data_IF_315782054122
#
_entry.id   IF_315782054122
#
_cell.length_a   1.000
_cell.length_b   1.000
_cell.length_c   1.000
_cell.angle_alpha   90.00
_cell.angle_beta   90.00
_cell.angle_gamma   90.00
#
_symmetry.space_group_name_H-M   'P 1'
#
loop_
_entity.id
_entity.type
_entity.pdbx_description
1 polymer ?
#
# COMPACT_ATOMS: atom_id res chain seq x y z
N UNK A 1 -3.75 6.70 25.61
CA UNK A 1 -3.64 5.29 25.03
C UNK A 1 -4.76 4.79 23.77
N UNK A 2 -5.34 5.34 23.28
CA UNK A 2 -6.05 4.50 22.16
C UNK A 2 -5.51 4.41 20.67
N UNK A 3 -4.86 4.94 20.73
CA UNK A 3 -4.54 5.09 18.89
C UNK A 3 -3.11 3.96 18.76
N UNK A 4 -2.23 3.74 19.75
CA UNK A 4 -1.26 2.68 19.28
C UNK A 4 0.22 3.38 18.86
N UNK A 5 -0.29 4.84 19.12
CA UNK A 5 1.35 5.43 18.18
C UNK A 5 1.91 6.26 19.75
N UNK A 6 1.29 5.88 20.87
CA UNK A 6 2.06 6.72 21.70
C UNK A 6 2.97 5.70 22.77
N UNK A 7 4.44 6.02 22.90
CA UNK A 7 5.09 5.98 23.90
C UNK A 7 5.29 6.72 24.78
N UNK A 8 6.19 6.51 25.86
CA UNK A 8 6.83 7.36 27.30
C UNK A 8 7.50 8.05 26.63
N UNK A 9 8.00 8.10 25.46
CA UNK A 9 9.37 8.78 24.83
C UNK A 9 9.22 9.08 23.36
N UNK A 10 9.29 10.36 23.06
CA UNK A 10 9.32 11.01 21.74
C UNK A 10 10.17 10.45 20.81
N UNK A 11 10.01 9.80 19.81
CA UNK A 11 11.54 9.99 18.89
C UNK A 11 12.03 11.41 18.45
N UNK A 12 13.40 11.40 18.70
CA UNK A 12 13.87 12.33 18.28
C UNK A 12 13.96 12.95 17.00
N UNK A 13 13.83 14.15 16.71
CA UNK A 13 13.63 14.71 15.33
C UNK A 13 15.07 14.22 14.51
N UNK A 14 16.00 14.30 15.04
CA UNK A 14 17.39 13.54 14.80
C UNK A 14 17.37 12.35 13.83
N UNK A 15 16.35 11.55 14.82
CA UNK A 15 16.55 10.23 14.47
C UNK A 15 15.65 9.95 12.93
N UNK A 16 14.62 11.27 12.80
CA UNK A 16 13.28 11.43 11.70
C UNK A 16 14.23 11.72 10.68
N UNK A 17 15.17 12.73 10.72
CA UNK A 17 16.15 13.62 9.69
C UNK A 17 17.15 13.73 10.02
N UNK A 18 17.86 12.84 9.27
CA UNK A 18 19.38 12.66 9.17
C UNK A 18 19.69 13.50 7.57
N UNK A 19 20.76 14.38 8.20
CA UNK A 19 21.21 15.23 6.49
C UNK A 19 21.76 14.47 5.45
N UNK A 20 21.51 14.46 3.94
CA UNK A 20 21.39 13.69 2.87
C UNK A 20 20.87 12.48 2.65
N UNK A 21 19.79 12.31 3.64
CA UNK A 21 19.51 11.11 3.58
C UNK A 21 17.86 11.19 3.12
N UNK A 22 16.88 10.15 2.72
CA UNK A 22 15.59 10.11 1.94
C UNK A 22 14.67 9.43 3.70
N UNK A 23 14.46 10.30 4.52
CA UNK A 23 13.64 9.48 5.31
C UNK A 23 12.01 8.86 5.36
N UNK A 24 11.75 7.64 4.55
CA UNK A 24 10.61 6.89 4.32
C UNK A 24 9.34 6.59 5.75
N UNK A 25 8.74 7.14 6.05
CA UNK A 25 7.61 7.13 6.77
C UNK A 25 6.22 6.17 6.59
N UNK A 26 6.52 5.03 6.66
CA UNK A 26 5.51 4.12 5.82
C UNK A 26 4.27 4.46 6.89
N UNK A 27 2.42 4.77 6.30
CA UNK A 27 1.70 4.57 7.06
C UNK A 27 0.52 3.74 6.67
N UNK A 28 1.33 2.76 5.60
CA UNK A 28 0.09 1.79 5.39
C UNK A 28 -0.36 1.07 6.19
N UNK A 29 -1.57 0.51 6.36
CA UNK A 29 -2.22 -0.31 7.23
C UNK A 29 -2.84 0.17 8.57
N UNK A 30 -2.78 1.88 8.51
CA UNK A 30 -3.02 2.39 9.43
C UNK A 30 -4.39 3.16 9.48
N UNK A 31 -5.16 3.36 10.32
CA UNK A 31 -6.87 4.01 9.76
C UNK A 31 -6.37 5.36 9.52
N UNK A 32 -7.80 6.27 9.07
CA UNK A 32 -7.00 7.71 8.15
C UNK A 32 -6.76 8.24 9.66
N UNK A 33 -7.55 8.58 10.75
CA UNK A 33 -7.12 9.22 11.83
C UNK A 33 -6.15 9.34 12.48
N UNK A 34 -5.56 8.10 12.33
CA UNK A 34 -3.86 7.72 12.64
C UNK A 34 -2.99 8.46 12.15
N UNK A 35 -3.69 8.12 10.67
CA UNK A 35 -2.07 8.66 9.40
C UNK A 35 -2.00 10.18 10.03
N UNK A 36 -3.74 11.01 9.69
CA UNK A 36 -3.85 12.10 9.77
C UNK A 36 -3.21 12.74 11.26
N UNK A 37 -3.09 12.48 12.19
CA UNK A 37 -2.37 12.62 13.50
C UNK A 37 -1.14 12.96 13.21
N UNK A 38 -0.22 11.55 12.77
CA UNK A 38 1.06 11.27 12.86
C UNK A 38 1.61 12.24 12.14
N UNK A 39 1.07 12.79 10.96
CA UNK A 39 1.45 13.99 10.00
C UNK A 39 1.43 15.02 10.39
N UNK A 40 0.40 15.22 10.99
CA UNK A 40 -0.01 16.77 11.80
C UNK A 40 1.48 16.90 12.66
N UNK A 41 1.79 15.78 13.20
CA UNK A 41 2.49 16.29 14.75
C UNK A 41 3.64 15.67 14.26
N UNK A 42 4.55 15.10 13.07
CA UNK A 42 5.77 15.04 12.71
C UNK A 42 5.76 16.36 11.80
N UNK A 43 5.01 16.81 11.13
CA UNK A 43 5.47 18.04 10.43
C UNK A 43 4.94 19.15 11.07
N UNK A 44 4.55 19.56 12.31
CA UNK A 44 4.21 20.61 13.33
C UNK A 44 5.61 20.67 13.93
N UNK A 45 6.63 19.30 14.45
CA UNK A 45 7.73 18.93 14.97
C UNK A 45 8.77 19.53 13.94
N UNK A 46 8.66 19.04 13.12
CA UNK A 46 9.53 19.78 11.80
C UNK A 46 10.23 21.47 11.33
N UNK A 47 8.16 21.54 11.41
CA UNK A 47 8.25 23.26 11.32
C UNK A 47 9.08 24.07 12.58
N UNK A 48 8.56 23.22 13.34
CA UNK A 48 8.49 24.55 14.86
C UNK A 48 10.24 24.20 15.08
N UNK A 49 11.04 23.41 15.04
CA UNK A 49 12.26 23.06 14.71
C UNK A 49 12.78 23.45 13.87
N UNK A 50 12.89 24.35 12.58
CA UNK A 50 13.21 25.00 11.59
C UNK A 50 12.72 26.62 12.20
N UNK A 51 11.79 26.39 12.27
CA UNK A 51 11.24 27.90 12.87
C UNK A 51 12.50 28.51 13.78
N UNK A 52 12.45 27.26 15.22
CA UNK A 52 13.72 27.96 16.03
C UNK A 52 14.49 27.86 15.67
N UNK A 53 15.58 27.29 14.85
CA UNK A 53 16.58 27.30 14.68
C UNK A 53 17.18 28.16 13.66
N UNK A 54 16.24 28.89 12.50
CA UNK A 54 16.37 30.33 12.07
C UNK A 54 16.08 31.32 12.92
N UNK A 55 15.27 31.79 14.02
CA UNK A 55 14.89 32.96 14.43
C UNK A 55 15.77 32.42 16.32
N UNK A 56 16.81 31.78 15.81
CA UNK A 56 16.96 31.20 17.52
C UNK A 56 16.62 31.56 18.51
N UNK A 57 15.16 30.49 18.32
CA UNK A 57 14.21 30.80 19.69
C UNK A 57 14.56 29.06 20.55
N UNK A 58 14.42 29.73 21.58
CA UNK A 58 14.19 27.99 22.97
C UNK A 58 13.89 27.23 21.92
N UNK A 59 13.69 25.62 22.67
CA UNK A 59 13.12 24.57 22.49
C UNK A 59 14.13 23.43 21.23
N UNK A 60 13.42 22.52 20.66
CA UNK A 60 14.10 22.05 19.70
C UNK A 60 14.46 23.05 18.42
N UNK A 61 15.58 22.47 17.83
CA UNK A 61 16.43 23.25 16.75
C UNK A 61 17.14 21.55 15.62
N UNK A 62 16.58 22.34 14.30
CA UNK A 62 17.00 21.35 13.27
C UNK A 62 17.59 22.55 12.35
N UNK A 63 19.09 22.35 12.49
CA UNK A 63 19.86 23.63 11.41
C UNK A 63 20.12 23.02 9.94
N UNK A 64 19.20 22.15 8.81
CA UNK A 64 19.77 21.77 7.66
C UNK A 64 17.94 22.33 7.56
N UNK A 65 17.79 22.79 6.10
CA UNK A 65 16.70 22.61 5.40
C UNK A 65 16.03 21.36 4.95
N UNK A 66 14.57 21.13 4.99
CA UNK A 66 13.87 19.84 5.13
C UNK A 66 13.22 19.77 3.64
N UNK A 67 12.81 19.08 2.99
CA UNK A 67 11.78 18.63 1.89
C UNK A 67 10.84 17.72 2.32
N UNK A 68 9.63 17.81 2.62
CA UNK A 68 8.84 16.99 2.72
C UNK A 68 7.99 17.00 1.62
N UNK A 69 7.75 15.90 1.35
CA UNK A 69 6.67 15.13 0.27
C UNK A 69 5.52 14.15 1.07
N UNK A 70 4.52 14.52 -0.05
CA UNK A 70 3.05 13.91 0.45
C UNK A 70 2.32 13.20 -0.72
N UNK A 71 3.03 12.11 -0.42
CA UNK A 71 1.75 11.30 -1.06
C UNK A 71 0.45 11.28 -0.74
N UNK A 72 -0.51 10.80 -1.98
CA UNK A 72 -2.00 10.89 -1.54
C UNK A 72 -2.28 12.11 -1.02
N UNK A 73 -1.33 13.07 -0.89
CA UNK A 73 -1.67 14.47 -0.30
C UNK A 73 -3.41 14.89 -0.30
N UNK A 74 -4.22 14.68 -0.84
CA UNK A 74 -5.76 15.21 -1.09
C UNK A 74 -6.23 14.21 0.76
N UNK A 75 -5.83 12.95 0.88
CA UNK A 75 -6.20 12.64 2.65
C UNK A 75 -5.10 13.53 3.53
N UNK A 76 -4.80 14.54 3.37
CA UNK A 76 -3.86 15.38 4.71
C UNK A 76 -4.39 16.72 4.21
N UNK A 77 -4.42 17.24 3.23
CA UNK A 77 -4.99 18.31 3.04
C UNK A 77 -6.32 18.38 2.41
N UNK A 78 -7.46 18.32 2.17
CA UNK A 78 -8.48 18.43 1.80
C UNK A 78 -8.85 19.23 1.77
N UNK A 79 -9.67 20.40 0.72
CA UNK A 79 -10.72 21.79 1.30
C UNK A 79 -11.54 21.85 2.44
N UNK A 80 -11.26 22.87 3.14
CA UNK A 80 -12.06 22.41 4.37
C UNK A 80 -13.63 21.93 4.47
N UNK A 81 -13.63 22.52 3.66
CA UNK A 81 -15.93 22.09 3.52
C UNK A 81 -16.01 20.97 3.14
N UNK A 82 -14.85 20.00 2.78
CA UNK A 82 -15.10 18.61 2.58
C UNK A 82 -15.09 17.71 3.55
N UNK A 83 -13.87 18.07 4.40
CA UNK A 83 -12.94 17.60 5.32
C UNK A 83 -11.98 18.39 6.71
N UNK A 84 -12.26 18.36 7.91
CA UNK A 84 -11.23 19.01 8.43
C UNK A 84 -10.31 17.75 8.98
N UNK A 85 -8.87 18.20 8.70
CA UNK A 85 -8.04 17.30 8.96
C UNK A 85 -7.17 18.12 9.79
N UNK A 86 -6.48 17.41 11.19
CA UNK A 86 -5.42 18.01 11.65
C UNK A 86 -4.28 18.46 11.23
N UNK A 87 -3.89 17.94 10.16
CA UNK A 87 -2.94 18.43 8.89
C UNK A 87 -2.92 19.18 8.20
N UNK A 88 -3.91 19.79 8.25
CA UNK A 88 -4.35 20.75 6.73
C UNK A 88 -3.83 22.24 7.51
N UNK A 89 -3.69 22.28 8.93
CA UNK A 89 -3.56 23.71 8.93
C UNK A 89 -1.86 23.51 9.02
N UNK A 90 -1.23 22.37 9.50
CA UNK A 90 0.55 22.73 9.31
C UNK A 90 1.03 22.93 8.08
N UNK A 91 0.22 22.02 7.44
CA UNK A 91 0.51 21.55 5.63
C UNK A 91 0.49 23.08 4.58
N UNK A 92 -0.66 24.01 5.03
CA UNK A 92 -0.97 25.06 4.52
C UNK A 92 -0.08 26.51 5.26
N UNK A 93 0.44 26.07 6.34
CA UNK A 93 1.50 26.65 6.87
C UNK A 93 3.01 26.45 6.55
N UNK A 94 2.91 25.81 6.42
CA UNK A 94 4.38 25.47 5.69
C UNK A 94 4.87 25.42 3.56
N UNK A 95 3.36 25.65 3.25
CA UNK A 95 3.07 25.94 1.67
C UNK A 95 3.16 27.14 1.59
N UNK A 96 2.52 28.32 2.79
CA UNK A 96 2.87 30.09 2.62
C UNK A 96 4.18 30.24 3.14
N UNK A 97 4.31 29.98 4.61
CA UNK A 97 5.56 30.58 5.02
C UNK A 97 7.13 29.32 4.93
N UNK A 98 7.29 28.14 4.68
CA UNK A 98 8.06 27.34 4.50
C UNK A 98 9.54 28.04 4.23
N UNK A 99 9.25 28.10 3.14
CA UNK A 99 10.32 28.70 2.12
C UNK A 99 11.20 29.84 3.46
N UNK A 100 10.85 30.44 4.27
CA UNK A 100 11.39 31.65 4.67
C UNK A 100 12.11 30.75 6.06
N UNK A 101 11.65 29.27 6.28
CA UNK A 101 12.60 28.82 7.27
C UNK A 101 13.18 27.66 6.76
N UNK A 102 13.25 27.06 5.15
CA UNK A 102 13.74 26.01 4.49
C UNK A 102 12.88 24.93 4.94
N UNK A 103 12.13 24.60 4.99
CA UNK A 103 10.75 23.54 4.90
C UNK A 103 10.07 24.06 3.28
N UNK A 104 10.64 23.13 2.32
CA UNK A 104 9.89 22.68 1.29
C UNK A 104 8.66 21.65 1.67
N UNK A 105 7.58 21.84 0.62
CA UNK A 105 6.73 20.76 0.61
C UNK A 105 6.43 20.64 -1.10
N UNK A 106 6.43 19.27 -1.20
CA UNK A 106 6.34 18.42 -2.21
C UNK A 106 4.63 17.63 -2.12
N UNK A 107 3.65 18.03 -3.02
CA UNK A 107 2.56 17.39 -2.71
C UNK A 107 2.39 16.42 -4.18
N UNK A 108 2.29 15.57 -4.02
CA UNK A 108 1.74 14.28 -5.10
C UNK A 108 0.42 13.44 -4.85
N UNK A 109 -0.51 13.82 -5.67
CA UNK A 109 -2.04 13.70 -6.23
C UNK A 109 -2.24 13.19 -7.56
N UNK A 110 -3.37 12.12 -7.50
CA UNK A 110 -3.46 11.83 -8.39
C UNK A 110 -5.08 12.84 -8.57
N UNK A 111 -5.72 13.10 -7.74
CA UNK A 111 -6.57 14.07 -7.38
C UNK A 111 -6.78 15.43 -6.93
N UNK A 112 -6.04 16.33 -7.82
CA UNK A 112 -5.35 17.78 -7.72
C UNK A 112 -7.30 18.55 -7.02
N UNK A 113 -8.17 18.13 -7.97
CA UNK A 113 -9.36 18.77 -7.65
C UNK A 113 -9.93 18.45 -6.07
N UNK A 114 -8.76 17.38 -5.41
CA UNK A 114 -9.40 17.21 -3.93
C UNK A 114 -8.61 17.37 -3.01
N UNK A 115 -7.10 18.99 -3.32
CA UNK A 115 -6.62 19.62 -2.64
C UNK A 115 -7.00 20.92 -2.60
N UNK A 116 -6.64 21.31 -1.06
CA UNK A 116 -7.20 22.71 -0.56
C UNK A 116 -6.75 23.55 -1.60
N UNK A 117 -7.69 24.79 -2.02
CA UNK A 117 -6.64 25.27 -2.82
C UNK A 117 -5.97 26.41 -2.42
N UNK A 118 -6.08 27.08 -1.30
CA UNK A 118 -4.70 27.55 -0.60
C UNK A 118 -3.54 26.44 -0.68
N UNK A 119 -3.39 25.33 -0.43
CA UNK A 119 -2.53 24.69 -0.54
C UNK A 119 -1.94 24.34 -2.10
N UNK A 120 -3.01 24.17 -3.07
CA UNK A 120 -2.38 23.63 -4.41
C UNK A 120 -2.44 25.07 -4.93
N UNK A 121 -2.55 26.47 -4.64
CA UNK A 121 -2.37 27.77 -5.16
C UNK A 121 -0.60 27.85 -4.86
N UNK A 122 -0.11 27.57 -3.59
CA UNK A 122 1.56 27.91 -3.37
C UNK A 122 2.52 26.99 -3.67
N UNK A 123 1.63 25.77 -4.62
CA UNK A 123 2.26 24.93 -5.08
C UNK A 123 3.15 25.47 -6.48
N UNK A 124 3.81 26.37 -6.73
CA UNK A 124 4.27 26.97 -7.84
C UNK A 124 5.39 26.48 -8.89
N UNK A 125 5.61 25.64 -8.30
CA UNK A 125 6.51 24.62 -9.47
C UNK A 125 5.47 23.54 -9.60
N UNK A 126 4.93 22.81 -10.90
CA UNK A 126 4.52 21.67 -10.79
C UNK A 126 4.73 20.76 -12.07
N UNK A 127 5.03 19.42 -11.92
CA UNK A 127 5.01 18.53 -12.80
C UNK A 127 3.76 17.76 -13.25
N UNK A 128 2.96 18.03 -13.92
CA UNK A 128 1.16 17.35 -14.20
C UNK A 128 1.64 16.57 -15.18
N UNK A 129 1.11 15.24 -14.88
CA UNK A 129 1.48 14.51 -15.52
C UNK A 129 -0.46 13.70 -15.84
N UNK A 130 -0.71 13.09 -16.80
CA UNK A 130 -2.12 12.46 -17.93
C UNK A 130 -3.02 13.03 -16.48
N UNK A 131 -4.04 13.76 -17.05
CA UNK A 131 -4.82 14.08 -16.12
C UNK A 131 -6.41 13.99 -17.21
N UNK A 132 -7.01 13.14 -16.81
CA UNK A 132 -8.59 13.17 -17.70
C UNK A 132 -9.89 13.87 -16.93
N UNK A 133 -9.62 14.09 -15.98
CA UNK A 133 -11.09 14.48 -15.20
C UNK A 133 -10.89 16.17 -15.26
N UNK A 134 -11.90 16.25 -15.93
CA UNK A 134 -12.04 18.04 -15.97
C UNK A 134 -12.00 18.38 -14.90
N UNK A 135 -12.30 18.36 -13.45
CA UNK A 135 -12.18 19.33 -12.18
C UNK A 135 -11.03 19.03 -11.73
N UNK A 136 -9.86 17.79 -12.08
CA UNK A 136 -8.54 18.00 -11.56
C UNK A 136 -7.78 19.02 -12.89
N UNK A 137 -8.04 18.78 -14.04
CA UNK A 137 -7.32 19.89 -14.46
C UNK A 137 -7.86 21.33 -14.73
N UNK A 138 -8.51 21.31 -14.89
CA UNK A 138 -9.28 22.75 -13.72
C UNK A 138 -8.46 23.41 -12.48
N UNK A 139 -8.44 22.31 -11.70
CA UNK A 139 -7.64 22.84 -10.47
C UNK A 139 -6.53 23.20 -10.67
N UNK A 140 -5.59 22.23 -11.51
CA UNK A 140 -4.16 22.67 -11.70
C UNK A 140 -4.12 23.72 -12.58
N UNK A 141 -4.92 23.98 -13.76
CA UNK A 141 -5.16 25.65 -14.08
C UNK A 141 -5.26 26.74 -13.35
N UNK A 142 -6.34 26.26 -12.66
CA UNK A 142 -6.48 27.41 -11.61
C UNK A 142 -5.55 27.95 -10.45
N UNK A 143 -4.76 27.13 -10.36
CA UNK A 143 -3.61 27.10 -9.38
C UNK A 143 -2.22 27.60 -10.25
N UNK A 144 -1.72 27.44 -11.26
CA UNK A 144 -0.99 27.66 -12.28
C UNK A 144 -1.03 29.28 -12.96
N UNK A 145 -0.20 30.17 -12.67
CA UNK A 145 -0.53 31.37 -13.62
C UNK A 145 0.17 31.39 -14.78
N UNK A 146 0.99 29.96 -14.86
CA UNK A 146 1.92 30.23 -16.53
C UNK A 146 1.19 29.08 -17.59
N UNK A 147 -0.26 28.50 -16.82
CA UNK A 147 -0.65 27.37 -17.79
C UNK A 147 -1.93 28.00 -18.86
N UNK A 148 -1.47 28.56 -20.11
CA UNK A 148 -2.49 28.60 -21.22
C UNK A 148 -3.73 27.39 -21.64
N UNK A 149 -4.28 27.85 -22.02
CA UNK A 149 -5.75 27.51 -22.26
C UNK A 149 -5.33 26.30 -23.41
N UNK A 150 -4.06 26.20 -23.87
CA UNK A 150 -3.54 25.52 -25.31
C UNK A 150 -2.81 24.30 -24.68
N UNK A 151 -2.17 24.41 -23.42
CA UNK A 151 -1.44 23.62 -22.47
C UNK A 151 -2.75 22.72 -22.48
N UNK A 152 -3.36 22.95 -21.43
CA UNK A 152 -4.26 22.07 -21.34
C UNK A 152 -4.96 21.34 -22.11
N UNK A 153 -4.72 21.43 -23.23
CA UNK A 153 -5.30 20.54 -24.37
C UNK A 153 -4.42 19.40 -24.35
N UNK A 154 -3.27 19.73 -24.15
CA UNK A 154 -2.06 18.51 -23.94
C UNK A 154 -2.22 17.49 -23.12
N UNK A 155 -2.68 17.92 -21.57
CA UNK A 155 -2.59 17.11 -20.32
C UNK A 155 -3.60 16.51 -20.80
N UNK A 156 -4.72 15.69 -20.86
CA UNK A 156 -5.54 14.85 -21.52
C UNK A 156 -4.97 13.86 -22.72
N UNK A 157 -3.86 14.31 -23.43
CA UNK A 157 -3.50 13.21 -24.04
C UNK A 157 -2.28 12.85 -24.20
N UNK A 158 -1.43 13.62 -23.02
CA UNK A 158 -0.59 12.84 -22.69
C UNK A 158 -0.41 11.20 -22.18
N UNK A 159 0.62 10.53 -22.77
CA UNK A 159 0.93 9.60 -22.56
C UNK A 159 1.49 9.01 -21.20
N UNK A 160 1.61 7.35 -20.81
CA UNK A 160 2.36 7.70 -19.65
C UNK A 160 3.46 7.58 -19.47
N UNK A 161 4.01 8.46 -18.43
CA UNK A 161 5.21 8.84 -18.77
C UNK A 161 5.66 10.64 -19.20
N UNK A 162 4.43 10.63 -19.82
CA UNK A 162 4.88 11.56 -20.47
C UNK A 162 4.16 12.94 -19.15
N UNK A 163 4.48 13.95 -19.27
CA UNK A 163 4.21 15.22 -18.44
C UNK A 163 4.53 16.74 -18.78
N UNK A 164 4.24 17.76 -18.29
CA UNK A 164 4.16 19.08 -18.15
C UNK A 164 4.98 20.06 -17.30
N UNK A 165 6.04 20.57 -17.52
CA UNK A 165 6.89 21.04 -16.05
C UNK A 165 6.30 22.26 -16.16
N UNK A 166 5.82 23.05 -15.17
CA UNK A 166 6.11 24.41 -14.91
C UNK A 166 5.96 25.26 -13.70
N UNK A 167 6.47 26.38 -13.65
CA UNK A 167 6.70 27.43 -12.69
C UNK A 167 8.20 27.14 -12.59
N UNK A 168 8.97 27.94 -11.23
CA UNK A 168 10.02 28.28 -10.95
C UNK A 168 11.13 27.47 -11.43
N UNK A 169 11.13 26.33 -11.42
CA UNK A 169 11.78 24.98 -11.37
C UNK A 169 12.47 24.80 -13.02
N UNK A 170 11.48 25.45 -13.79
CA UNK A 170 11.76 25.38 -15.39
C UNK A 170 12.03 27.11 -16.35
N UNK A 171 12.72 27.57 -16.79
CA UNK A 171 12.63 29.04 -17.09
C UNK A 171 10.72 29.24 -18.45
N UNK A 172 10.87 27.97 -18.95
CA UNK A 172 9.58 28.09 -19.68
C UNK A 172 8.81 26.69 -19.25
N UNK A 173 7.15 26.65 -20.26
CA UNK A 173 6.82 25.30 -19.57
C UNK A 173 7.52 24.35 -20.68
N UNK A 174 7.70 23.21 -20.39
CA UNK A 174 8.55 21.79 -21.06
C UNK A 174 7.50 20.80 -20.78
N UNK A 175 7.25 20.39 -21.80
CA UNK A 175 7.08 18.57 -22.07
C UNK A 175 8.16 18.13 -22.18
N UNK A 176 7.99 16.94 -21.05
CA UNK A 176 8.84 16.19 -20.89
C UNK A 176 8.35 14.45 -21.17
N UNK A 177 9.26 13.48 -21.16
CA UNK A 177 9.20 12.15 -20.90
C UNK A 177 9.89 12.04 -19.65
N UNK A 178 9.77 11.13 -18.77
CA UNK A 178 10.30 10.59 -17.56
C UNK A 178 10.49 9.24 -18.06
N UNK A 179 11.77 8.77 -17.58
CA UNK A 179 12.38 7.61 -17.78
C UNK A 179 12.37 6.97 -17.27
N UNK A 180 12.45 5.25 -17.56
CA UNK A 180 11.83 4.25 -16.55
C UNK A 180 12.27 4.01 -15.10
N UNK A 181 11.20 3.39 -14.42
CA UNK A 181 11.88 3.75 -12.49
C UNK A 181 12.82 2.55 -12.93
N UNK A 182 14.21 2.86 -11.81
CA UNK A 182 15.56 1.69 -12.04
C UNK A 182 14.92 0.77 -10.41
N UNK A 183 14.24 1.14 -9.71
CA UNK A 183 14.30 0.30 -8.24
C UNK A 183 12.61 -0.09 -8.38
N UNK A 184 12.48 -1.19 -8.28
CA UNK A 184 11.55 -1.94 -7.87
C UNK A 184 11.01 -1.95 -6.74
N UNK A 185 9.75 -1.60 -6.52
CA UNK A 185 8.79 -1.16 -5.10
C UNK A 185 7.90 -1.73 -5.15
N UNK A 186 7.44 -3.05 -4.01
CA UNK A 186 6.01 -3.66 -3.95
C UNK A 186 4.92 -2.48 -4.03
N UNK A 187 3.70 -3.10 -4.20
CA UNK A 187 2.86 -2.29 -4.70
C UNK A 187 2.16 -2.48 -6.04
N UNK A 188 2.97 -3.36 -6.87
CA UNK A 188 2.13 -3.76 -7.97
C UNK A 188 0.49 -4.25 -7.60
N UNK A 189 -0.53 -3.65 -8.27
CA UNK A 189 -2.09 -4.52 -8.19
C UNK A 189 -2.07 -5.56 -7.90
N UNK A 190 -2.50 -6.63 -6.88
CA UNK A 190 -2.62 -7.69 -7.28
C UNK A 190 -3.31 -7.95 -8.40
N UNK A 191 -2.46 -9.27 -9.56
CA UNK A 191 -3.38 -8.84 -10.34
C UNK A 191 -4.41 -10.04 -9.81
N UNK A 192 -5.66 -9.01 -10.21
CA UNK A 192 -6.75 -9.67 -9.81
C UNK A 192 -7.28 -10.91 -10.90
N UNK A 193 -6.89 -11.06 -11.65
CA UNK A 193 -6.97 -12.59 -12.71
C UNK A 193 -6.46 -13.38 -11.80
N UNK A 194 -5.05 -13.31 -11.47
CA UNK A 194 -4.80 -14.31 -10.50
C UNK A 194 -5.30 -14.57 -9.11
N UNK A 195 -5.65 -13.71 -8.88
CA UNK A 195 -6.42 -13.70 -7.20
C UNK A 195 -7.84 -13.99 -7.33
N UNK A 196 -8.61 -13.85 -8.15
CA UNK A 196 -9.85 -14.59 -8.85
C UNK A 196 -9.60 -15.71 -9.69
N UNK A 197 -8.93 -16.63 -9.83
CA UNK A 197 -8.58 -17.56 -10.96
C UNK A 197 -8.90 -18.40 -9.54
N UNK A 198 -8.90 -18.50 -8.31
CA UNK A 198 -9.87 -18.94 -7.38
C UNK A 198 -11.33 -19.39 -7.70
N UNK A 199 -12.07 -20.46 -8.71
CA UNK A 199 -13.23 -20.30 -8.14
C UNK A 199 -14.13 -20.34 -9.80
N UNK A 200 -13.58 -20.48 -11.15
CA UNK A 200 -13.93 -20.75 -12.20
C UNK A 200 -14.01 -22.13 -12.87
N UNK A 201 -13.46 -22.52 -13.04
CA UNK A 201 -12.97 -24.22 -13.71
C UNK A 201 -13.01 -25.29 -12.91
N UNK A 202 -12.92 -25.15 -11.47
CA UNK A 202 -13.09 -26.17 -10.44
C UNK A 202 -14.57 -26.29 -9.99
N UNK A 203 -14.69 -27.21 -11.01
CA UNK A 203 -15.95 -28.25 -10.37
C UNK A 203 -15.78 -28.99 -9.00
N UNK A 204 -16.50 -27.84 -7.51
CA UNK A 204 -16.17 -28.29 -6.76
C UNK A 204 -16.92 -29.65 -5.84
N UNK A 205 -17.57 -30.25 -7.02
CA UNK A 205 -18.12 -31.71 -6.75
C UNK A 205 -16.95 -32.62 -7.54
N UNK A 206 -16.16 -32.21 -8.63
CA UNK A 206 -15.25 -33.34 -8.40
C UNK A 206 -13.92 -32.89 -8.18
N UNK A 207 -13.80 -31.91 -7.41
CA UNK A 207 -12.51 -31.45 -6.87
C UNK A 207 -12.87 -32.04 -4.89
N UNK A 208 -14.17 -32.38 -4.54
CA UNK A 208 -14.83 -33.08 -3.52
C UNK A 208 -14.30 -34.26 -3.81
N UNK A 209 -15.04 -35.18 -4.50
CA UNK A 209 -14.64 -36.42 -5.06
C UNK A 209 -13.12 -36.82 -5.40
N UNK A 210 -12.33 -36.08 -5.78
CA UNK A 210 -10.66 -36.34 -5.99
C UNK A 210 -10.00 -36.93 -4.33
N UNK A 211 -10.17 -35.55 -3.59
CA UNK A 211 -9.88 -35.14 -2.33
C UNK A 211 -10.56 -36.46 -1.56
N UNK A 212 -11.72 -36.98 -1.06
CA UNK A 212 -12.58 -38.02 -0.40
C UNK A 212 -11.23 -39.40 -1.02
N UNK A 213 -11.67 -39.41 -2.39
CA UNK A 213 -11.04 -40.66 -2.52
C UNK A 213 -9.36 -40.94 -2.27
N UNK A 214 -8.82 -39.51 -2.23
CA UNK A 214 -7.00 -39.89 -1.63
C UNK A 214 -6.84 -40.01 -0.14
N UNK A 215 -8.11 -39.05 0.47
CA UNK A 215 -7.78 -39.10 1.97
C UNK A 215 -8.87 -40.65 2.38
N UNK A 216 -9.81 -41.07 1.95
CA UNK A 216 -10.47 -42.10 2.45
C UNK A 216 -11.44 -42.03 3.06
N UNK A 217 -11.56 -40.66 3.51
CA UNK A 217 -12.58 -39.98 4.15
C UNK A 217 -13.72 -39.27 3.90
N UNK A 218 -15.13 -39.08 3.90
CA UNK A 218 -15.96 -38.09 3.48
C UNK A 218 -15.22 -36.98 4.04
N UNK A 219 -16.00 -35.67 3.13
CA UNK A 219 -15.58 -33.90 3.51
C UNK A 219 -16.64 -32.98 3.30
N UNK A 220 -16.85 -32.79 4.07
CA UNK A 220 -17.92 -31.68 3.91
C UNK A 220 -17.83 -30.49 2.78
N UNK A 221 -19.00 -30.27 1.91
CA UNK A 221 -18.69 -28.58 0.88
C UNK A 221 -17.75 -27.59 1.45
N UNK A 222 -18.74 -27.32 2.98
CA UNK A 222 -17.99 -25.89 3.55
C UNK A 222 -16.50 -26.07 4.15
N UNK A 223 -15.94 -27.69 4.01
CA UNK A 223 -14.90 -27.65 4.75
C UNK A 223 -13.80 -27.31 3.25
N UNK A 224 -14.32 -27.61 2.57
CA UNK A 224 -13.53 -28.06 1.36
C UNK A 224 -13.79 -26.37 0.55
N UNK A 225 -14.49 -25.23 0.37
CA UNK A 225 -14.64 -24.50 0.54
C UNK A 225 -13.46 -23.24 0.98
N UNK A 226 -13.60 -23.86 2.34
CA UNK A 226 -12.62 -23.01 3.56
C UNK A 226 -11.40 -23.81 3.12
N UNK A 227 -11.09 -24.25 2.70
CA UNK A 227 -9.14 -25.04 2.21
C UNK A 227 -8.79 -24.24 0.34
N UNK A 228 -9.77 -23.92 0.06
CA UNK A 228 -9.43 -23.28 -1.21
C UNK A 228 -8.46 -22.71 -1.12
N UNK A 229 -8.64 -21.38 -0.32
CA UNK A 229 -7.30 -20.25 -0.40
C UNK A 229 -6.47 -20.23 0.66
N UNK A 230 -6.00 -22.14 1.04
CA UNK A 230 -4.95 -22.09 1.85
C UNK A 230 -4.00 -23.14 0.97
N UNK A 231 -4.54 -23.15 -0.05
CA UNK A 231 -3.59 -24.34 -1.31
C UNK A 231 -2.82 -23.71 -1.77
N UNK A 232 -2.47 -22.75 -1.72
CA UNK A 232 -1.33 -21.37 -1.99
C UNK A 232 -0.53 -21.09 -0.76
N UNK A 233 -0.23 -21.40 0.42
CA UNK A 233 -0.03 -21.33 1.71
C UNK A 233 0.77 -22.85 2.17
N UNK A 234 0.44 -23.72 1.02
CA UNK A 234 0.64 -25.01 1.31
C UNK A 234 2.70 -25.24 1.10
N UNK A 235 2.76 -25.78 2.00
CA UNK A 235 4.89 -25.73 1.78
C UNK A 235 5.22 -27.34 2.40
N UNK A 236 6.63 -27.26 2.36
CA UNK A 236 6.84 -28.63 2.73
C UNK A 236 6.24 -29.67 2.49
N UNK A 237 5.70 -30.25 1.15
CA UNK A 237 4.95 -31.53 0.70
C UNK A 237 5.62 -32.45 1.04
N UNK A 238 5.44 -33.61 2.06
CA UNK A 238 6.51 -34.66 1.46
C UNK A 238 5.44 -35.87 1.15
N UNK A 239 5.91 -37.17 0.89
CA UNK A 239 4.81 -38.44 1.11
C UNK A 239 5.90 -39.64 1.55
N UNK A 240 5.62 -39.90 2.83
CA UNK A 240 6.55 -41.37 2.70
C UNK A 240 5.17 -42.53 3.14
N UNK A 241 5.52 -43.59 2.81
CA UNK A 241 4.67 -44.66 3.34
C UNK A 241 3.21 -44.32 3.27
N UNK A 242 3.00 -43.99 2.27
CA UNK A 242 1.39 -43.54 1.85
C UNK A 242 0.77 -42.22 3.05
N UNK A 243 1.80 -41.78 4.35
CA UNK A 243 1.60 -40.69 4.91
C UNK A 243 1.80 -39.35 3.86
N UNK A 244 0.80 -38.44 3.86
CA UNK A 244 1.07 -37.52 3.43
C UNK A 244 1.53 -36.41 4.30
N UNK A 245 2.61 -35.19 4.37
CA UNK A 245 2.60 -34.76 5.70
C UNK A 245 3.07 -33.22 5.10
N UNK A 246 2.56 -31.73 5.73
CA UNK A 246 3.27 -30.89 4.98
C UNK A 246 2.61 -29.84 6.15
N UNK A 247 3.09 -28.32 5.72
CA UNK A 247 2.53 -27.23 6.45
C UNK A 247 1.74 -26.44 5.34
N UNK A 248 0.75 -26.28 6.17
CA UNK A 248 -0.06 -25.27 5.44
C UNK A 248 -0.41 -23.61 6.29
N UNK A 249 0.28 -22.77 5.53
CA UNK A 249 0.44 -21.41 6.85
C UNK A 249 1.78 -21.92 7.82
N UNK A 250 1.38 -21.49 9.10
CA UNK A 250 1.90 -22.36 10.10
C UNK A 250 1.15 -23.50 10.83
N UNK A 251 0.72 -24.16 10.20
CA UNK A 251 0.11 -25.25 10.79
C UNK A 251 0.42 -26.36 10.15
N UNK A 252 1.05 -27.40 11.28
CA UNK A 252 1.16 -29.03 10.37
C UNK A 252 0.13 -29.40 10.41
N UNK A 253 0.18 -30.02 9.23
CA UNK A 253 -0.65 -31.05 8.90
C UNK A 253 -0.35 -32.86 8.29
N UNK A 254 -0.76 -33.53 8.93
CA UNK A 254 -0.21 -35.03 7.92
C UNK A 254 -1.94 -35.63 7.61
N UNK A 255 -1.83 -36.61 6.62
CA UNK A 255 -2.69 -37.62 6.49
C UNK A 255 -2.64 -38.76 5.94
N UNK A 256 -3.12 -40.06 6.29
CA UNK A 256 -3.07 -41.06 5.81
C UNK A 256 -3.72 -41.48 4.32
N UNK A 257 -2.99 -41.38 3.35
CA UNK A 257 -4.00 -41.57 2.44
C UNK A 257 -4.64 -43.08 1.93
N UNK A 258 -5.98 -43.04 1.65
CA UNK A 258 -6.66 -44.17 1.52
C UNK A 258 -7.31 -44.50 2.93
N UNK A 259 -6.58 -44.38 3.86
CA UNK A 259 -7.24 -45.00 5.51
C UNK A 259 -7.89 -44.03 6.57
N UNK A 260 -8.33 -42.75 5.84
CA UNK A 260 -9.32 -42.02 6.43
C UNK A 260 -8.91 -41.39 7.31
N UNK A 261 -7.84 -41.36 8.09
CA UNK A 261 -6.90 -40.87 9.48
C UNK A 261 -6.08 -39.87 8.90
N UNK A 262 -6.18 -38.86 9.70
CA UNK A 262 -5.55 -37.77 9.82
C UNK A 262 -5.61 -37.06 11.01
N UNK A 263 -4.11 -35.68 11.26
CA UNK A 263 -3.97 -35.32 12.28
C UNK A 263 -3.70 -34.04 11.60
N UNK A 264 -4.23 -32.41 12.59
CA UNK A 264 -4.00 -31.61 12.34
C UNK A 264 -3.32 -30.59 13.61
N UNK A 265 -2.23 -30.26 13.83
CA UNK A 265 -1.72 -29.17 14.83
C UNK A 265 -2.73 -28.65 15.63
N UNK A 266 -3.49 -27.66 14.95
CA UNK A 266 -4.49 -26.96 15.25
C UNK A 266 -5.92 -27.27 15.54
N UNK A 267 -6.80 -28.25 14.75
CA UNK A 267 -7.94 -28.68 14.53
C UNK A 267 -8.04 -30.12 15.34
N UNK A 268 -6.88 -30.64 15.11
CA UNK A 268 -6.78 -32.23 15.90
C UNK A 268 -6.91 -33.08 14.68
N UNK A 269 -7.86 -34.24 15.39
CA UNK A 269 -8.35 -35.00 14.47
C UNK A 269 -10.19 -35.13 15.09
N UNK A 270 -10.67 -34.61 14.00
CA UNK A 270 -12.17 -34.75 14.39
C UNK A 270 -13.22 -35.68 13.45
N UNK A 271 -14.22 -35.83 13.65
CA UNK A 271 -14.49 -36.78 12.27
C UNK A 271 -14.69 -36.73 11.16
N UNK A 272 -14.39 -35.24 10.53
CA UNK A 272 -13.90 -35.20 9.13
C UNK A 272 -12.81 -34.39 8.90
N UNK A 273 -12.34 -34.64 8.02
CA UNK A 273 -10.64 -33.84 7.38
C UNK A 273 -11.20 -32.48 7.73
N UNK A 274 -10.25 -31.68 8.52
CA UNK A 274 -10.60 -30.28 8.58
C UNK A 274 -10.02 -29.30 7.21
N UNK A 275 -9.98 -28.50 6.94
CA UNK A 275 -9.04 -27.74 5.82
C UNK A 275 -8.03 -27.16 5.33
N UNK A 276 -7.39 -27.43 6.86
CA UNK A 276 -5.29 -27.43 6.64
C UNK A 276 -5.25 -28.95 5.92
N UNK A 277 -5.71 -30.03 6.46
CA UNK A 277 -5.76 -31.40 5.47
C UNK A 277 -6.63 -31.64 4.03
N UNK A 278 -7.00 -30.90 4.00
CA UNK A 278 -8.03 -30.70 2.74
C UNK A 278 -7.01 -30.22 1.74
N UNK A 279 -6.22 -29.02 2.58
CA UNK A 279 -5.83 -28.02 1.22
C UNK A 279 -4.10 -28.65 1.31
N UNK A 280 -4.06 -29.38 2.12
CA UNK A 280 -2.70 -30.19 1.73
C UNK A 280 -2.50 -31.04 1.00
N UNK A 281 -3.84 -32.41 1.03
CA UNK A 281 -4.03 -33.20 -0.10
C UNK A 281 -4.57 -32.54 -1.53
N UNK A 282 -5.11 -31.27 -1.63
CA UNK A 282 -5.14 -30.23 -2.82
C UNK A 282 -3.65 -29.97 -3.28
N UNK A 283 -2.91 -29.67 -2.57
CA UNK A 283 -1.42 -29.28 -2.80
C UNK A 283 -1.40 -30.66 -3.69
N UNK A 284 -0.74 -31.44 -2.71
CA UNK A 284 -0.14 -32.84 -3.60
C UNK A 284 -1.04 -33.22 -4.68
N UNK A 285 -2.31 -33.43 -5.42
CA UNK A 285 -2.70 -33.44 -6.10
C UNK A 285 -2.60 -32.48 -7.47
N UNK A 286 -2.22 -31.20 -6.95
CA UNK A 286 -2.07 -30.03 -8.41
C UNK A 286 -0.49 -30.26 -8.65
N UNK A 287 0.47 -30.34 -7.73
CA UNK A 287 1.88 -30.94 -7.84
C UNK A 287 2.06 -32.22 -8.36
N UNK A 288 1.34 -32.82 -8.37
CA UNK A 288 1.13 -34.31 -9.05
C UNK A 288 2.22 -34.87 -8.40
N UNK A 289 2.30 -35.03 -7.24
CA UNK A 289 2.86 -35.98 -6.22
C UNK A 289 2.49 -36.69 -5.84
N UNK A 290 1.47 -37.54 -6.47
CA UNK A 290 0.42 -38.72 -6.28
C UNK A 290 0.53 -39.45 -7.36
N UNK A 291 1.44 -39.08 -8.68
CA UNK A 291 1.17 -39.96 -9.61
C UNK A 291 1.61 -41.80 -9.79
N UNK A 292 2.68 -41.99 -9.20
CA UNK A 292 3.42 -43.21 -9.03
C UNK A 292 3.15 -44.42 -8.37
N UNK A 293 2.20 -44.03 -7.07
CA UNK A 293 2.42 -45.27 -5.85
C UNK A 293 1.12 -45.43 -4.95
N UNK A 294 0.18 -45.09 -6.20
CA UNK A 294 -1.16 -45.61 -5.88
C UNK A 294 -1.96 -46.49 -6.93
N UNK A 295 -1.29 -47.71 -7.14
CA UNK A 295 -2.13 -48.94 -7.73
C UNK A 295 -1.80 -49.67 -6.92
#
# INVERSE_FOLDING_TARGET
DRLGIYTYWSLPITKILRPGTVTILNLAGLNDEVQDHVTSHILTRVFKARVSYMRNLEGPKYPFPVVVILEEAHRFAPPKHVRSTLSLGVISRIASEGRKFGVYLVVITQRPSKIDPDVLSQCNSQIILRLVNQSDISAVFGASEVLNAELGKLISILDVGEGIVVGPVTPLPLVIRLRDRVLEYGGADIDLADAWKFNADIDINEFKERVEKILGAKVSQANVLNALPLINTVNDVEIDMKVLRGRVGNVYAEARLGDGSWSCEVCGSTHEPCPHVIALAAKALKDNLLSEKVK
#
